data_IF_995504985591
#
_entry.id   IF_995504985591
#
_cell.length_a   1.000
_cell.length_b   1.000
_cell.length_c   1.000
_cell.angle_alpha   90.00
_cell.angle_beta   90.00
_cell.angle_gamma   90.00
#
_symmetry.space_group_name_H-M   'P 1'
#
loop_
_entity.id
_entity.type
_entity.pdbx_description
1 polymer ?
#
# COMPACT_ATOMS: atom_id res chain seq x y z
N UNK A 1 9.92 4.18 -6.05
CA UNK A 1 11.70 3.75 -6.30
C UNK A 1 11.66 3.01 -4.91
N UNK A 2 12.63 1.71 -5.16
CA UNK A 2 12.58 1.18 -4.34
C UNK A 2 13.45 1.01 -3.26
N UNK A 3 13.63 0.44 -2.12
CA UNK A 3 14.42 1.39 -0.57
C UNK A 3 15.36 1.26 -0.24
N UNK A 4 15.93 0.17 -1.64
CA UNK A 4 17.41 -0.29 -1.08
C UNK A 4 17.88 0.93 -2.08
N UNK A 5 17.46 1.38 -3.32
CA UNK A 5 17.90 2.04 -4.14
C UNK A 5 18.19 4.00 -3.86
N UNK A 6 17.37 4.29 -2.53
CA UNK A 6 16.76 5.62 -1.98
C UNK A 6 18.14 6.49 -1.60
N UNK A 7 19.17 5.96 -0.84
CA UNK A 7 20.73 6.15 -0.89
C UNK A 7 21.49 7.22 -2.13
N UNK A 8 21.41 5.81 -2.90
CA UNK A 8 21.92 6.28 -4.02
C UNK A 8 21.41 7.31 -5.20
N UNK A 9 19.93 7.54 -4.97
CA UNK A 9 19.33 8.11 -5.59
C UNK A 9 19.70 9.93 -4.29
N UNK A 10 19.27 9.47 -3.17
CA UNK A 10 19.73 10.95 -2.65
C UNK A 10 21.21 11.80 -2.93
N UNK A 11 22.32 10.64 -2.92
CA UNK A 11 23.36 10.91 -3.36
C UNK A 11 23.72 11.60 -4.99
N UNK A 12 22.93 11.35 -5.69
CA UNK A 12 22.71 11.91 -6.97
C UNK A 12 22.38 12.96 -7.02
N UNK A 13 21.39 13.14 -6.12
CA UNK A 13 20.17 14.64 -6.03
C UNK A 13 21.59 15.12 -5.66
N UNK A 14 21.72 15.41 -4.54
CA UNK A 14 23.06 15.90 -4.06
C UNK A 14 24.00 16.53 -4.79
N UNK A 15 24.64 15.66 -5.79
CA UNK A 15 25.90 15.89 -6.51
C UNK A 15 25.08 16.74 -7.87
N UNK A 16 23.96 16.41 -8.00
CA UNK A 16 23.75 17.33 -9.24
C UNK A 16 23.13 18.80 -8.55
N UNK A 17 22.33 19.03 -7.81
CA UNK A 17 21.83 20.32 -7.37
C UNK A 17 22.89 21.01 -6.21
N UNK A 18 23.21 20.12 -5.74
CA UNK A 18 24.59 20.52 -4.69
C UNK A 18 23.88 20.55 -3.08
N UNK A 19 24.10 21.63 -2.10
CA UNK A 19 23.19 21.36 -0.56
C UNK A 19 22.27 21.00 -0.81
N UNK A 20 21.83 19.98 0.18
CA UNK A 20 20.37 19.96 0.52
C UNK A 20 20.13 20.00 2.15
N UNK A 21 18.86 20.81 2.60
CA UNK A 21 18.61 20.74 3.40
C UNK A 21 17.20 19.78 3.56
N UNK A 22 17.07 19.03 4.83
CA UNK A 22 15.59 18.55 4.96
C UNK A 22 14.81 19.52 5.70
N UNK A 23 13.77 19.30 5.73
CA UNK A 23 12.53 19.62 6.42
C UNK A 23 11.48 18.96 6.32
N UNK A 24 10.71 18.37 7.56
CA UNK A 24 9.75 17.55 7.56
C UNK A 24 8.29 18.37 7.63
N UNK A 25 7.69 18.02 6.42
CA UNK A 25 5.88 18.72 6.16
C UNK A 25 5.22 17.38 6.26
N UNK A 26 4.34 17.72 6.81
CA UNK A 26 3.19 16.84 6.66
C UNK A 26 3.54 15.27 7.21
N UNK A 27 3.31 14.43 6.18
CA UNK A 27 4.18 12.67 6.14
C UNK A 27 5.13 12.55 5.15
N UNK A 28 5.37 13.76 4.61
CA UNK A 28 6.68 13.56 3.81
C UNK A 28 8.15 14.85 4.22
N UNK A 29 9.07 14.14 4.02
CA UNK A 29 10.62 14.88 3.84
C UNK A 29 10.61 15.68 2.66
N UNK A 30 10.47 16.75 2.85
CA UNK A 30 10.60 17.94 2.00
C UNK A 30 12.53 17.95 1.86
N UNK A 31 12.79 17.86 0.90
CA UNK A 31 14.70 18.48 0.78
C UNK A 31 14.46 19.18 -0.41
N UNK A 32 15.38 20.23 -0.10
CA UNK A 32 15.59 21.55 -0.75
C UNK A 32 17.15 22.11 -0.95
N UNK A 33 17.38 22.19 -2.19
CA UNK A 33 18.72 22.30 -2.89
C UNK A 33 19.36 23.39 -2.85
N UNK A 34 20.22 23.91 -3.16
CA UNK A 34 20.56 25.43 -3.17
C UNK A 34 20.03 26.15 -4.31
N UNK A 35 19.95 25.30 -5.54
CA UNK A 35 20.05 25.76 -6.84
C UNK A 35 17.73 26.09 -7.13
N UNK A 36 17.67 25.47 -5.73
CA UNK A 36 15.84 25.57 -5.56
C UNK A 36 15.23 24.56 -6.24
N UNK A 37 15.93 23.17 -6.15
CA UNK A 37 15.40 22.12 -6.82
C UNK A 37 14.77 21.50 -5.22
N UNK A 38 13.76 20.69 -5.75
CA UNK A 38 12.79 20.10 -4.15
C UNK A 38 12.59 18.99 -4.83
N UNK A 39 12.83 18.06 -3.89
CA UNK A 39 11.89 16.75 -4.03
C UNK A 39 11.22 16.57 -2.28
N UNK A 40 9.87 16.02 -2.32
CA UNK A 40 9.34 14.98 -1.66
C UNK A 40 9.18 13.95 -1.87
N UNK A 41 10.05 13.07 -0.76
CA UNK A 41 10.34 12.05 -0.13
C UNK A 41 9.06 11.44 0.75
N UNK A 42 8.09 10.40 0.42
CA UNK A 42 6.85 9.59 0.90
C UNK A 42 7.53 8.26 1.13
N UNK A 43 7.40 8.51 2.64
CA UNK A 43 7.95 6.53 3.23
C UNK A 43 6.71 6.49 3.74
N UNK A 44 6.23 4.79 3.58
CA UNK A 44 5.40 3.82 4.56
C UNK A 44 5.08 5.00 5.97
N UNK A 45 6.78 4.48 6.53
CA UNK A 45 6.49 5.19 7.82
C UNK A 45 7.19 6.32 7.72
N UNK A 46 6.54 7.24 8.83
CA UNK A 46 7.62 8.56 8.82
C UNK A 46 9.00 8.43 9.87
N UNK A 47 10.05 9.29 8.64
CA UNK A 47 11.00 9.18 9.63
C UNK A 47 11.08 9.99 10.95
N UNK A 48 12.19 9.83 11.90
CA UNK A 48 11.98 10.22 13.06
C UNK A 48 12.74 11.83 12.99
N UNK A 49 13.83 11.86 12.17
CA UNK A 49 13.74 13.19 12.10
C UNK A 49 14.16 13.88 10.42
N UNK A 50 14.83 14.89 10.13
CA UNK A 50 14.54 15.45 8.94
C UNK A 50 15.89 15.04 8.16
N UNK A 51 17.19 14.22 8.41
CA UNK A 51 17.89 14.22 7.72
C UNK A 51 18.05 12.77 7.06
N UNK A 52 19.24 12.80 5.67
CA UNK A 52 19.28 11.80 4.98
C UNK A 52 19.51 10.35 5.76
N UNK A 53 20.30 10.07 6.72
CA UNK A 53 20.45 9.11 7.17
C UNK A 53 18.89 8.59 7.85
N UNK A 54 18.41 9.00 8.78
CA UNK A 54 16.94 8.67 9.10
C UNK A 54 16.67 8.32 8.27
N UNK A 55 16.22 9.08 7.13
CA UNK A 55 15.39 9.05 5.83
C UNK A 55 15.47 7.41 5.15
N UNK A 56 16.62 6.98 5.54
CA UNK A 56 17.32 6.12 4.71
C UNK A 56 17.26 4.86 5.87
N UNK A 57 17.17 4.84 6.66
CA UNK A 57 17.18 4.41 7.93
C UNK A 57 15.65 3.94 8.24
N UNK A 58 14.62 5.12 8.15
CA UNK A 58 13.32 4.97 8.40
C UNK A 58 12.85 3.83 6.76
N UNK A 59 13.22 3.97 5.77
CA UNK A 59 12.98 3.46 4.41
C UNK A 59 12.98 2.31 4.55
N UNK A 60 14.73 1.94 5.15
CA UNK A 60 14.92 0.23 5.64
C UNK A 60 13.99 -0.83 6.72
N UNK A 61 13.72 -0.11 7.84
CA UNK A 61 13.19 -0.38 8.84
C UNK A 61 11.58 -1.16 8.35
N UNK A 62 10.91 -0.39 7.44
CA UNK A 62 9.56 -0.53 6.85
C UNK A 62 9.82 -2.13 6.48
N UNK A 63 9.94 -3.12 7.14
CA UNK A 63 9.94 -4.14 6.77
C UNK A 63 8.78 -5.65 7.52
N UNK A 64 7.87 -4.96 8.34
CA UNK A 64 6.72 -5.91 9.20
C UNK A 64 5.64 -4.77 8.90
N UNK A 65 4.73 -5.64 8.42
CA UNK A 65 3.39 -5.04 7.96
C UNK A 65 2.75 -6.65 7.34
N UNK A 66 1.08 -5.86 7.35
CA UNK A 66 -0.17 -6.88 7.33
C UNK A 66 -0.24 -6.62 5.70
N UNK A 67 -0.54 -7.73 4.74
CA UNK A 67 -1.12 -6.80 3.08
C UNK A 67 -2.52 -7.02 2.89
N UNK A 68 -3.34 -6.55 2.78
CA UNK A 68 -4.80 -6.99 3.03
C UNK A 68 -5.16 -6.38 1.38
N UNK A 69 -5.70 -7.37 0.58
CA UNK A 69 -6.29 -6.87 -0.95
C UNK A 69 -7.50 -7.77 -0.70
N UNK A 70 -8.52 -6.50 -1.01
CA UNK A 70 -9.94 -7.04 -1.72
C UNK A 70 -10.31 -7.00 -2.74
N UNK A 71 -11.18 -7.82 -3.23
CA UNK A 71 -11.77 -7.41 -4.77
C UNK A 71 -13.21 -8.28 -4.62
N UNK A 72 -14.41 -7.95 -5.75
CA UNK A 72 -15.53 -8.58 -5.79
C UNK A 72 -15.07 -10.26 -6.07
N UNK A 73 -13.98 -10.37 -6.76
CA UNK A 73 -13.96 -11.58 -7.32
C UNK A 73 -12.70 -12.64 -5.99
N UNK A 74 -12.46 -11.89 -5.09
CA UNK A 74 -11.80 -12.41 -3.99
C UNK A 74 -10.74 -11.51 -3.13
N UNK A 75 -10.11 -12.39 -2.38
CA UNK A 75 -9.25 -11.63 -1.41
C UNK A 75 -7.52 -12.38 -1.10
N UNK A 76 -6.85 -11.84 -0.92
CA UNK A 76 -5.33 -11.95 -0.34
C UNK A 76 -4.80 -11.24 0.61
N UNK A 77 -4.45 -12.37 2.00
CA UNK A 77 -4.25 -11.40 3.06
C UNK A 77 -2.65 -12.20 3.28
N UNK A 78 -1.75 -11.36 3.25
CA UNK A 78 -0.17 -11.67 4.32
C UNK A 78 0.07 -11.09 5.19
N UNK A 79 1.14 -11.84 6.02
CA UNK A 79 2.05 -11.19 6.91
C UNK A 79 3.51 -11.32 6.24
N UNK A 80 3.68 -10.06 5.83
CA UNK A 80 4.99 -9.60 5.71
C UNK A 80 5.91 -9.06 7.03
N UNK A 81 7.52 -10.10 6.89
CA UNK A 81 8.00 -9.82 8.12
C UNK A 81 9.62 -9.50 7.35
N UNK A 82 10.47 -8.60 8.09
CA UNK A 82 11.61 -8.41 7.04
C UNK A 82 11.90 -8.40 5.71
N UNK A 83 10.72 -7.86 4.89
CA UNK A 83 10.43 -7.84 3.65
C UNK A 83 9.87 -9.32 2.74
N UNK A 84 9.71 -10.00 3.51
CA UNK A 84 9.70 -11.44 2.80
C UNK A 84 8.31 -11.53 3.33
N UNK A 85 7.37 -12.35 2.50
CA UNK A 85 6.02 -12.92 3.27
C UNK A 85 5.86 -14.22 4.00
N UNK A 86 5.55 -14.56 5.31
CA UNK A 86 5.89 -15.58 6.27
C UNK A 86 4.23 -16.14 5.98
N UNK A 87 3.33 -15.66 6.34
CA UNK A 87 2.15 -16.68 6.41
C UNK A 87 1.35 -15.65 4.98
N UNK A 88 0.27 -16.37 4.37
CA UNK A 88 -0.50 -15.95 3.58
C UNK A 88 -1.56 -16.76 3.37
N UNK A 89 -3.10 -16.47 3.25
CA UNK A 89 -4.25 -17.17 2.46
C UNK A 89 -4.78 -16.18 1.38
N UNK A 90 -5.30 -16.71 0.43
CA UNK A 90 -6.48 -16.23 -0.15
C UNK A 90 -7.71 -16.93 -0.72
N UNK A 91 -8.19 -16.33 -1.04
CA UNK A 91 -9.67 -17.15 -1.63
C UNK A 91 -10.37 -16.45 -2.73
N UNK A 92 -10.76 -17.28 -3.71
CA UNK A 92 -11.52 -16.21 -5.16
C UNK A 92 -12.78 -16.93 -5.14
N UNK A 93 -13.83 -16.07 -5.75
CA UNK A 93 -15.18 -16.45 -5.67
C UNK A 93 -15.37 -15.96 -7.06
N UNK A 94 -16.18 -16.85 -7.64
CA UNK A 94 -16.46 -16.59 -9.31
C UNK A 94 -17.60 -15.85 -9.28
N UNK A 95 -16.91 -14.68 -9.89
CA UNK A 95 -17.98 -13.49 -10.49
C UNK A 95 -18.86 -13.72 -11.34
N UNK A 96 -20.03 -14.28 -11.40
CA UNK A 96 -21.11 -14.25 -12.64
C UNK A 96 -21.20 -12.98 -13.59
N UNK A 97 -20.45 -13.39 -14.75
CA UNK A 97 -20.19 -12.41 -15.27
C UNK A 97 -21.96 -11.50 -15.67
N UNK A 98 -22.22 -9.93 -16.30
CA UNK A 98 -23.59 -9.50 -16.92
C UNK A 98 -24.30 -10.48 -17.70
N UNK A 99 -25.13 -10.82 -17.23
CA UNK A 99 -26.19 -11.18 -18.48
C UNK A 99 -27.11 -10.08 -18.40
N UNK A 100 -27.25 -9.68 -19.71
CA UNK A 100 -28.52 -8.84 -20.28
C UNK A 100 -29.84 -9.22 -20.29
N UNK A 101 -30.38 -8.73 -18.99
CA UNK A 101 -31.99 -9.37 -18.77
C UNK A 101 -32.91 -8.25 -18.28
N UNK A 102 -33.75 -7.61 -18.72
CA UNK A 102 -34.76 -6.48 -18.46
C UNK A 102 -35.61 -7.06 -17.07
N UNK A 103 -35.81 -5.79 -16.18
CA UNK A 103 -37.18 -5.35 -15.44
C UNK A 103 -36.33 -6.23 -14.05
N UNK A 104 -37.61 -6.90 -13.44
CA UNK A 104 -37.58 -7.89 -12.48
C UNK A 104 -35.94 -8.28 -12.23
N UNK A 105 -35.22 -8.79 -12.91
CA UNK A 105 -34.44 -9.25 -13.26
C UNK A 105 -32.97 -8.50 -12.28
N UNK A 106 -32.91 -7.13 -12.41
CA UNK A 106 -31.97 -6.22 -12.23
C UNK A 106 -31.78 -6.25 -10.42
N UNK A 107 -33.05 -6.49 -9.55
CA UNK A 107 -33.04 -6.60 -8.23
C UNK A 107 -32.37 -8.00 -7.67
N UNK A 108 -33.10 -8.55 -8.23
CA UNK A 108 -32.48 -10.16 -8.03
C UNK A 108 -30.70 -10.01 -8.43
N UNK A 109 -30.34 -9.32 -9.77
CA UNK A 109 -28.66 -9.59 -9.57
C UNK A 109 -28.34 -8.61 -8.59
N UNK A 110 -28.67 -7.17 -8.10
CA UNK A 110 -27.96 -6.46 -7.12
C UNK A 110 -28.26 -6.98 -5.71
N UNK A 111 -29.14 -7.98 -5.43
CA UNK A 111 -29.12 -8.52 -3.94
C UNK A 111 -28.06 -9.79 -4.31
N UNK A 112 -27.90 -10.55 -5.73
CA UNK A 112 -27.14 -11.79 -5.73
C UNK A 112 -25.51 -11.03 -5.39
N UNK A 113 -25.35 -9.89 -6.14
CA UNK A 113 -23.96 -8.81 -5.73
C UNK A 113 -23.32 -8.58 -4.58
N UNK A 114 -24.69 -8.33 -3.75
CA UNK A 114 -24.40 -7.99 -2.34
C UNK A 114 -24.28 -9.32 -1.44
N UNK A 115 -24.81 -10.17 -1.91
CA UNK A 115 -24.60 -11.63 -0.62
C UNK A 115 -23.02 -11.98 -1.14
N UNK A 116 -22.74 -12.19 -2.46
CA UNK A 116 -21.35 -12.62 -2.97
C UNK A 116 -20.23 -11.39 -2.75
N UNK A 117 -20.71 -9.83 -1.90
CA UNK A 117 -19.30 -8.84 -1.99
C UNK A 117 -19.32 -9.04 0.17
N UNK A 118 -20.58 -9.71 0.45
CA UNK A 118 -20.89 -9.54 1.60
C UNK A 118 -19.83 -10.95 2.44
N UNK A 119 -19.94 -12.42 1.64
CA UNK A 119 -20.02 -13.49 1.69
C UNK A 119 -18.21 -13.35 1.48
N UNK A 120 -17.37 -12.25 0.69
CA UNK A 120 -16.17 -11.70 0.06
C UNK A 120 -15.34 -11.28 1.50
N UNK A 121 -16.11 -10.00 2.10
CA UNK A 121 -15.86 -9.68 2.96
C UNK A 121 -15.84 -10.36 4.70
N UNK A 122 -16.38 -11.04 4.56
CA UNK A 122 -16.71 -12.31 6.10
C UNK A 122 -15.33 -12.91 5.90
N UNK A 123 -15.12 -13.69 4.68
CA UNK A 123 -13.89 -14.69 4.27
C UNK A 123 -12.61 -14.11 4.27
N UNK A 124 -12.37 -13.18 3.83
CA UNK A 124 -11.39 -11.93 4.32
C UNK A 124 -11.21 -11.64 5.20
N UNK A 125 -12.23 -11.42 6.28
CA UNK A 125 -11.78 -10.90 7.71
C UNK A 125 -11.49 -12.34 8.53
N UNK A 126 -11.84 -13.59 8.19
CA UNK A 126 -11.46 -14.57 8.81
C UNK A 126 -9.60 -14.85 8.23
N UNK A 127 -9.54 -14.45 6.95
CA UNK A 127 -7.98 -14.86 6.77
C UNK A 127 -7.49 -13.61 7.24
N UNK A 128 -7.48 -12.38 7.96
CA UNK A 128 -7.02 -11.32 8.35
C UNK A 128 -6.93 -11.82 9.59
N UNK A 129 -7.74 -11.95 10.56
CA UNK A 129 -7.61 -13.01 12.08
C UNK A 129 -6.76 -14.03 11.58
N UNK A 130 -6.73 -14.90 11.30
CA UNK A 130 -6.14 -16.47 10.95
C UNK A 130 -4.60 -15.72 10.21
N UNK A 131 -4.14 -14.81 9.63
CA UNK A 131 -2.98 -14.36 8.83
C UNK A 131 -2.04 -13.80 9.99
N UNK A 132 -2.78 -12.44 10.39
CA UNK A 132 -2.48 -11.23 11.00
C UNK A 132 -2.59 -11.68 12.58
N UNK A 133 -3.64 -12.43 13.44
CA UNK A 133 -3.95 -12.72 14.42
C UNK A 133 -4.76 -11.16 15.23
N UNK A 134 -4.53 -11.06 16.17
CA UNK A 134 -5.26 -10.24 16.98
C UNK A 134 -4.33 -8.92 17.41
N UNK A 135 -2.92 -8.75 17.32
CA UNK A 135 -1.91 -7.76 17.52
C UNK A 135 -2.12 -6.46 16.88
N UNK A 136 -2.60 -5.52 16.88
CA UNK A 136 -2.48 -4.11 16.15
C UNK A 136 -1.11 -4.65 15.68
N UNK A 137 -1.23 -4.23 14.13
CA UNK A 137 0.22 -4.53 12.80
C UNK A 137 -0.41 -2.96 12.17
N UNK A 138 0.39 -2.49 11.25
CA UNK A 138 0.64 -1.40 10.30
C UNK A 138 0.17 -2.06 8.84
N UNK A 139 -1.04 -1.39 8.40
CA UNK A 139 -1.45 -2.07 7.03
C UNK A 139 -1.22 -1.67 5.76
N UNK A 140 -0.56 -2.38 4.99
CA UNK A 140 -0.93 -1.77 3.57
C UNK A 140 -2.07 -2.95 2.50
N UNK A 141 -3.08 -1.81 2.03
CA UNK A 141 -4.72 -2.13 1.88
C UNK A 141 -4.66 -2.03 -0.12
N UNK A 142 -5.36 -2.73 -0.31
CA UNK A 142 -5.37 -2.80 -2.08
C UNK A 142 -7.06 -3.00 -2.25
N UNK A 143 -7.24 -2.70 -3.53
CA UNK A 143 -8.59 -3.17 -4.29
C UNK A 143 -9.82 -2.15 -4.14
N UNK A 144 -10.67 -2.64 -3.68
CA UNK A 144 -12.47 -2.44 -3.36
C UNK A 144 -11.97 -1.82 -1.98
N UNK A 145 -11.88 -0.67 -1.32
CA UNK A 145 -12.63 0.42 -0.84
C UNK A 145 -13.04 -0.12 0.16
N UNK A 146 -14.78 -0.19 -0.32
CA UNK A 146 -15.60 -0.39 0.88
C UNK A 146 -15.65 -2.18 1.10
N UNK A 147 -15.29 -2.70 0.32
CA UNK A 147 -15.36 -4.04 1.04
C UNK A 147 -14.11 -4.13 1.83
N UNK A 148 -12.90 -3.62 2.18
CA UNK A 148 -11.96 -3.31 2.65
C UNK A 148 -12.25 -3.10 4.01
N UNK A 149 -13.06 -2.10 4.23
CA UNK A 149 -13.47 -1.58 5.01
C UNK A 149 -14.43 -2.63 5.71
N UNK A 150 -15.23 -2.78 5.36
CA UNK A 150 -16.15 -4.09 5.99
C UNK A 150 -15.25 -5.38 6.03
N UNK A 151 -14.09 -5.06 5.55
CA UNK A 151 -13.35 -6.90 5.61
C UNK A 151 -12.78 -6.32 7.55
N UNK A 152 -12.24 -5.04 7.79
CA UNK A 152 -11.37 -4.60 8.70
C UNK A 152 -12.42 -4.47 10.04
N UNK A 153 -13.14 -4.06 10.03
CA UNK A 153 -14.70 -4.25 10.82
C UNK A 153 -14.71 -5.36 11.52
N UNK A 154 -15.34 -6.38 10.60
CA UNK A 154 -16.00 -7.77 10.60
C UNK A 154 -14.34 -8.55 11.29
N UNK A 155 -12.92 -8.46 11.00
CA UNK A 155 -12.26 -8.50 11.55
C UNK A 155 -11.67 -8.18 12.90
N UNK A 156 -11.92 -7.00 13.61
CA UNK A 156 -11.91 -5.88 14.15
C UNK A 156 -10.48 -5.27 14.09
N UNK A 157 -9.83 -5.05 12.95
CA UNK A 157 -8.73 -4.51 12.44
C UNK A 157 -8.93 -3.17 11.93
N UNK A 158 -10.10 -2.44 12.04
CA UNK A 158 -10.45 -1.41 11.26
C UNK A 158 -9.62 -0.16 12.02
N UNK A 159 -9.74 -0.29 13.40
CA UNK A 159 -8.36 0.61 14.16
C UNK A 159 -7.23 0.42 13.77
N UNK A 160 -6.94 -0.26 13.01
CA UNK A 160 -5.25 -0.78 12.46
C UNK A 160 -4.68 0.17 11.47
N UNK A 161 -3.47 0.98 11.81
CA UNK A 161 -3.15 2.18 10.51
C UNK A 161 -2.99 1.65 9.61
N UNK A 162 -3.47 2.24 8.53
CA UNK A 162 -3.03 2.02 6.93
C UNK A 162 -2.36 3.20 6.26
N UNK A 163 -1.29 3.17 6.39
CA UNK A 163 0.24 3.81 6.01
C UNK A 163 0.02 3.71 4.13
N UNK A 164 -0.37 2.47 3.48
CA UNK A 164 -0.33 3.13 2.17
C UNK A 164 -1.58 1.96 1.74
N UNK A 165 -2.37 2.43 0.21
CA UNK A 165 -2.95 1.81 -0.63
C UNK A 165 -2.16 1.78 -2.06
N UNK A 166 -2.16 0.18 -2.65
CA UNK A 166 -1.73 -0.18 -3.49
C UNK A 166 -3.26 -0.39 -4.76
N UNK A 167 -3.16 0.06 -5.90
CA UNK A 167 -3.64 -0.44 -6.73
C UNK A 167 -3.22 -1.77 -7.27
N UNK A 168 -4.19 -3.01 -7.32
CA UNK A 168 -3.76 -4.05 -7.58
C UNK A 168 -4.96 -5.05 -8.16
N UNK A 169 -4.79 -5.78 -8.97
CA UNK A 169 -5.16 -6.61 -10.03
C UNK A 169 -5.81 -7.97 -9.18
N UNK A 170 -7.15 -8.48 -9.37
CA UNK A 170 -7.60 -9.68 -8.58
C UNK A 170 -6.76 -9.90 -7.33
N UNK A 171 -7.15 -10.35 -6.28
CA UNK A 171 -6.19 -10.82 -5.42
C UNK A 171 -5.71 -12.31 -5.37
N UNK A 172 -4.55 -12.60 -5.66
CA UNK A 172 -3.66 -13.75 -5.54
C UNK A 172 -2.42 -14.06 -5.13
N UNK A 173 -2.30 -15.37 -4.77
CA UNK A 173 -0.93 -15.60 -3.72
C UNK A 173 0.15 -14.55 -4.67
N UNK A 174 0.11 -14.55 -6.15
CA UNK A 174 1.42 -13.82 -6.37
C UNK A 174 1.19 -12.30 -6.81
N UNK A 175 -0.05 -11.74 -6.55
CA UNK A 175 -0.20 -10.44 -6.38
C UNK A 175 0.21 -9.94 -4.90
N UNK A 176 0.25 -10.57 -3.74
CA UNK A 176 0.68 -10.22 -2.36
C UNK A 176 2.38 -9.77 -2.84
N UNK A 177 2.97 -11.36 -3.15
CA UNK A 177 4.36 -11.08 -3.62
C UNK A 177 4.70 -9.83 -4.07
N UNK A 178 3.91 -9.62 -5.45
CA UNK A 178 4.57 -8.45 -6.37
C UNK A 178 4.04 -6.65 -5.63
N UNK A 179 3.44 -7.13 -4.72
CA UNK A 179 3.01 -6.03 -3.68
C UNK A 179 3.96 -5.22 -2.73
N UNK A 180 4.78 -6.63 -1.95
CA UNK A 180 5.81 -6.40 -1.52
C UNK A 180 6.96 -5.38 -1.21
N UNK A 181 7.33 -5.11 -2.83
CA UNK A 181 8.15 -4.18 -2.90
C UNK A 181 7.47 -2.66 -3.42
N UNK A 182 6.35 -2.89 -3.85
CA UNK A 182 5.22 -1.69 -3.93
C UNK A 182 5.02 -0.95 -2.94
N UNK A 183 4.79 -1.55 -1.87
CA UNK A 183 4.23 -1.17 -0.36
C UNK A 183 5.49 -1.27 0.43
N UNK A 184 6.91 -1.23 -0.21
CA UNK A 184 7.83 -0.65 0.70
C UNK A 184 8.66 0.37 -0.19
N UNK A 185 8.17 1.07 -1.21
CA UNK A 185 8.54 1.85 -2.40
C UNK A 185 8.60 3.31 -1.53
N UNK A 186 9.55 4.04 -1.99
CA UNK A 186 9.39 5.43 -1.87
C UNK A 186 8.88 6.00 -2.83
N UNK A 187 7.95 7.06 -2.48
CA UNK A 187 7.51 7.93 -3.74
C UNK A 187 8.13 9.37 -3.38
N UNK A 188 8.35 10.11 -4.38
CA UNK A 188 9.37 10.95 -4.96
C UNK A 188 8.59 12.26 -5.77
N UNK A 189 8.16 13.06 -5.14
CA UNK A 189 7.42 13.96 -6.25
C UNK A 189 8.74 15.42 -6.05
N UNK A 190 8.73 15.20 -7.37
CA UNK A 190 9.79 16.54 -8.03
C UNK A 190 9.63 17.83 -8.40
N UNK A 191 10.07 18.96 -7.96
CA UNK A 191 9.45 19.83 -8.64
C UNK A 191 10.22 20.23 -10.35
N UNK A 192 9.83 21.31 -11.05
CA UNK A 192 9.93 22.13 -12.46
C UNK A 192 11.71 22.06 -12.39
N UNK A 193 12.53 22.88 -11.60
CA UNK A 193 14.20 23.12 -11.23
C UNK A 193 14.43 21.28 -10.53
N UNK A 194 13.88 20.56 -10.32
CA UNK A 194 14.68 19.25 -10.19
C UNK A 194 14.43 18.40 -11.38
N UNK A 195 13.57 18.70 -11.97
CA UNK A 195 13.54 17.88 -13.76
C UNK A 195 14.15 18.54 -14.70
N UNK A 196 14.28 19.38 -14.73
CA UNK A 196 14.47 20.24 -15.72
C UNK A 196 16.38 19.95 -16.17
N UNK A 197 17.15 19.36 -15.53
CA UNK A 197 18.79 19.45 -15.67
C UNK A 197 18.79 18.18 -16.30
N UNK A 198 17.48 17.33 -17.18
CA UNK A 198 18.14 16.34 -17.94
C UNK A 198 17.91 16.32 -19.43
N UNK A 199 18.40 17.64 -20.32
CA UNK A 199 18.58 17.51 -21.16
C UNK A 199 20.00 17.51 -21.74
#
# INVERSE_FOLDING_TARGET
>A
MPADRLDGWLGRFESRHGAVRGSRQDEALTLTAADGAVARVHLPCAPSQSDRNDLVAAAAAFGSFGLVLVRRGGFAVGRVEQGSLKASRCGTRYVQGKTKAGGWSQQRFARRRANQADAVAQAAAGAVSAVLGRIATTLVCGGDRTLLRQTLELSGADGWPVVRWLDVPDPRRQVLIDAIPRARAARIDLNSAARSLGS
#
